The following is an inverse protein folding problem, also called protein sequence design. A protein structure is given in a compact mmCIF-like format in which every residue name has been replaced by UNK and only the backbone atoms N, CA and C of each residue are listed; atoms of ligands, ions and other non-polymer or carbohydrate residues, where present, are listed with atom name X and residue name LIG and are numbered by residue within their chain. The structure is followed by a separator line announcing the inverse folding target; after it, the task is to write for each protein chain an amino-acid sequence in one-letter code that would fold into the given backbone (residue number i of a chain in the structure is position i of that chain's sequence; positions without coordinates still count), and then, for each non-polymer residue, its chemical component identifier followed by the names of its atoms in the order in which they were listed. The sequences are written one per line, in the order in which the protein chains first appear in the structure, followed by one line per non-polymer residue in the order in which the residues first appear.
data_IF_566560033695
#
_entry.id   IF_566560033695
#
_cell.length_a   1.000
_cell.length_b   1.000
_cell.length_c   1.000
_cell.angle_alpha   90.00
_cell.angle_beta   90.00
_cell.angle_gamma   90.00
#
_symmetry.space_group_name_H-M   'P 1'
#
loop_
_entity.id
_entity.type
_entity.pdbx_description
1 polymer ?
#
# COMPACT_ATOMS: atom_id res chain seq x y z
N UNK A 1 -20.84 3.46 20.60
CA UNK A 1 -20.71 3.81 19.04
C UNK A 1 -19.18 4.46 18.62
N UNK A 2 -17.82 3.77 19.68
CA UNK A 2 -16.66 4.56 19.13
C UNK A 2 -15.36 3.91 18.48
N UNK A 3 -16.04 2.27 18.11
CA UNK A 3 -15.16 1.58 17.32
C UNK A 3 -14.87 2.30 16.14
N UNK A 4 -15.80 3.15 15.20
CA UNK A 4 -16.33 3.50 13.67
C UNK A 4 -15.34 4.93 14.09
N UNK A 5 -14.95 5.58 14.65
CA UNK A 5 -14.48 6.78 15.30
C UNK A 5 -12.75 6.40 15.17
N UNK A 6 -12.51 5.30 15.75
CA UNK A 6 -10.92 5.11 16.45
C UNK A 6 -10.44 4.31 14.76
N UNK A 7 -11.01 3.04 14.18
CA UNK A 7 -11.03 2.81 12.82
C UNK A 7 -10.97 3.38 11.96
N UNK A 8 -11.83 4.58 12.02
CA UNK A 8 -11.47 5.63 10.54
C UNK A 8 -10.13 6.57 10.52
N UNK A 9 -9.86 7.06 11.88
CA UNK A 9 -9.00 7.80 12.50
C UNK A 9 -7.42 7.04 11.82
N UNK A 10 -7.55 5.77 13.05
CA UNK A 10 -6.23 4.99 12.19
C UNK A 10 -6.09 4.30 10.52
N UNK A 11 -7.34 3.83 10.10
CA UNK A 11 -7.38 4.15 8.75
C UNK A 11 -6.66 5.11 7.96
N UNK A 12 -7.30 6.25 8.21
CA UNK A 12 -6.54 7.54 7.48
C UNK A 12 -5.41 7.64 8.18
N UNK A 13 -4.80 7.71 8.89
CA UNK A 13 -3.72 7.68 9.24
C UNK A 13 -2.79 6.78 8.55
N UNK A 14 -3.17 5.55 8.39
CA UNK A 14 -2.71 4.40 7.62
C UNK A 14 -2.60 5.05 6.13
N UNK A 15 -3.52 5.33 5.76
CA UNK A 15 -3.62 5.78 4.24
C UNK A 15 -3.03 7.18 3.97
N UNK A 16 -2.67 7.99 5.18
CA UNK A 16 -1.57 8.81 4.41
C UNK A 16 0.05 9.05 4.51
N UNK A 17 0.43 7.24 5.26
CA UNK A 17 1.66 6.85 4.41
C UNK A 17 1.53 6.56 3.15
N UNK A 18 0.31 5.85 1.91
CA UNK A 18 0.56 6.36 0.64
C UNK A 18 0.88 7.63 0.14
N UNK A 19 1.13 8.68 0.45
CA UNK A 19 1.55 9.85 0.09
C UNK A 19 2.78 9.60 -1.01
N UNK A 20 2.73 9.32 -2.52
CA UNK A 20 3.44 9.09 -3.61
C UNK A 20 4.55 10.00 -3.69
N UNK A 21 4.30 11.45 -3.14
CA UNK A 21 4.84 12.54 -3.47
C UNK A 21 6.66 12.26 -2.94
N UNK A 22 7.23 12.66 -3.87
CA UNK A 22 8.80 12.75 -3.27
C UNK A 22 9.31 11.00 -2.92
N UNK A 23 8.90 10.52 -4.37
CA UNK A 23 9.49 8.99 -4.13
C UNK A 23 8.73 8.11 -3.28
N UNK A 24 7.80 8.66 -2.78
CA UNK A 24 6.80 7.70 -1.61
C UNK A 24 7.94 7.86 -0.45
N UNK A 25 8.23 8.92 -0.14
CA UNK A 25 8.69 9.19 1.33
C UNK A 25 8.01 8.87 2.19
N UNK A 26 6.67 9.17 2.48
CA UNK A 26 5.58 8.59 3.54
C UNK A 26 5.42 7.27 3.58
N UNK A 27 6.03 6.69 2.79
CA UNK A 27 5.71 4.81 2.49
C UNK A 27 6.26 4.56 4.27
N UNK A 28 5.30 3.61 4.82
CA UNK A 28 5.17 3.23 6.09
C UNK A 28 4.49 1.74 5.92
N UNK A 29 5.50 0.76 6.02
CA UNK A 29 4.94 -1.01 5.62
C UNK A 29 4.07 -1.49 7.04
N UNK A 30 4.81 -0.94 8.20
CA UNK A 30 4.30 -1.20 9.32
C UNK A 30 2.64 -0.92 9.50
N UNK A 31 2.76 0.08 9.21
CA UNK A 31 1.32 1.19 9.16
C UNK A 31 0.23 0.32 7.86
N UNK A 32 0.83 0.01 7.08
CA UNK A 32 0.13 -0.86 6.11
C UNK A 32 -0.21 -2.43 6.16
N UNK A 33 0.77 -2.86 6.89
CA UNK A 33 0.89 -4.04 7.05
C UNK A 33 -0.43 -4.48 7.92
N UNK A 34 -0.01 -3.32 9.17
CA UNK A 34 -1.64 -3.21 9.91
C UNK A 34 -2.96 -3.29 9.30
N UNK A 35 -3.50 -2.43 8.03
CA UNK A 35 -4.53 -2.63 7.74
C UNK A 35 -5.11 -4.08 7.30
N UNK A 36 -3.84 -5.02 6.71
CA UNK A 36 -4.53 -6.44 7.15
C UNK A 36 -4.89 -7.71 8.28
N UNK A 37 -4.78 -6.87 9.20
CA UNK A 37 -5.27 -7.09 10.98
C UNK A 37 -6.54 -6.58 10.71
N UNK A 38 -7.08 -5.36 10.39
CA UNK A 38 -8.03 -4.94 10.39
C UNK A 38 -9.19 -5.50 9.57
N UNK A 39 -8.62 -5.53 8.02
CA UNK A 39 -9.48 -6.07 7.16
C UNK A 39 -9.40 -7.68 6.96
N UNK A 40 -8.94 -8.52 8.10
CA UNK A 40 -8.41 -9.89 8.20
C UNK A 40 -9.67 -10.24 7.00
N UNK A 41 -11.05 -10.39 7.10
CA UNK A 41 -11.53 -10.73 5.95
C UNK A 41 -11.45 -11.03 4.14
N UNK A 42 -10.42 -9.92 4.09
CA UNK A 42 -10.13 -9.71 2.72
C UNK A 42 -9.00 -10.19 2.15
N UNK A 43 -8.25 -10.39 3.49
CA UNK A 43 -6.73 -11.35 3.22
C UNK A 43 -6.75 -12.66 3.78
N UNK A 44 -5.97 -13.30 3.13
CA UNK A 44 -5.61 -14.95 2.95
C UNK A 44 -4.64 -14.87 4.07
N UNK A 45 -4.51 -16.01 5.36
CA UNK A 45 -3.96 -16.55 6.12
C UNK A 45 -2.29 -15.81 5.55
N UNK A 46 -1.74 -16.35 4.39
CA UNK A 46 -0.90 -16.66 3.68
C UNK A 46 -0.10 -14.78 3.17
N UNK A 47 -1.12 -13.96 2.95
CA UNK A 47 -1.27 -12.22 1.90
C UNK A 47 -0.82 -11.93 3.93
N UNK A 48 -1.34 -12.10 4.98
CA UNK A 48 -0.93 -11.78 5.73
C UNK A 48 0.04 -12.05 6.69
N UNK A 49 0.84 -13.20 6.55
CA UNK A 49 2.11 -13.46 6.62
C UNK A 49 3.23 -12.98 6.01
N UNK A 50 2.93 -12.55 4.67
CA UNK A 50 4.38 -12.05 3.58
C UNK A 50 4.06 -10.26 3.55
N UNK A 51 3.13 -9.81 4.40
CA UNK A 51 2.40 -8.67 3.29
C UNK A 51 3.62 -7.90 3.63
N UNK A 52 4.32 -7.42 5.20
CA UNK A 52 5.36 -7.20 5.60
C UNK A 52 6.49 -7.08 4.45
N UNK A 53 6.66 -8.50 3.64
CA UNK A 53 7.90 -8.66 2.43
C UNK A 53 7.34 -7.98 1.02
N UNK A 54 6.22 -8.28 1.06
CA UNK A 54 5.58 -8.02 -0.09
C UNK A 54 5.43 -6.18 0.14
N UNK A 55 5.01 -5.90 0.72
CA UNK A 55 5.49 -4.00 0.74
C UNK A 55 6.52 -3.61 0.27
N UNK A 56 8.07 -4.32 1.61
CA UNK A 56 8.97 -4.12 1.29
C UNK A 56 9.89 -4.11 -0.03
N UNK A 57 9.73 -5.45 -0.91
CA UNK A 57 9.42 -5.43 -2.25
C UNK A 57 9.13 -4.19 -3.13
N UNK A 58 7.65 -3.92 -2.88
CA UNK A 58 7.03 -3.22 -3.71
C UNK A 58 7.55 -1.94 -3.75
N UNK A 59 7.78 -1.15 -2.58
CA UNK A 59 8.52 -0.43 -2.32
C UNK A 59 9.87 0.27 -2.98
N UNK A 60 10.21 -1.09 -2.97
CA UNK A 60 11.86 -0.79 -3.42
C UNK A 60 11.81 -0.80 -5.14
N UNK A 61 10.96 -1.68 -5.22
CA UNK A 61 10.85 -1.51 -7.19
C UNK A 61 10.15 0.05 -7.57
N UNK A 62 9.07 -0.21 -6.51
CA UNK A 62 8.40 1.36 -7.40
C UNK A 62 9.60 2.75 -7.31
N UNK A 63 10.32 2.67 -6.45
CA UNK A 63 11.81 3.59 -6.27
C UNK A 63 12.29 4.32 -7.18
N UNK A 64 12.72 2.64 -8.08
CA UNK A 64 14.05 2.18 -9.04
C UNK A 64 13.12 2.46 -10.35
N UNK A 65 11.68 2.78 -10.29
CA UNK A 65 11.21 2.72 -12.05
C UNK A 65 10.56 4.21 -12.05
N UNK A 66 11.07 4.68 -13.09
CA UNK A 66 11.01 6.27 -12.99
C UNK A 66 9.55 6.51 -13.63
N UNK A 67 8.87 5.72 -14.39
CA UNK A 67 7.30 5.42 -14.48
C UNK A 67 6.76 5.82 -13.55
N UNK A 68 7.11 5.54 -12.02
CA UNK A 68 6.29 5.89 -11.10
C UNK A 68 6.56 6.80 -10.01
N UNK A 69 7.35 7.27 -10.87
CA UNK A 69 8.27 8.87 -10.00
C UNK A 69 7.17 10.24 -10.10
N UNK A 70 6.45 9.95 -11.18
CA UNK A 70 5.12 10.35 -11.69
C UNK A 70 3.77 10.55 -11.30
N UNK A 71 3.84 9.69 -10.75
CA UNK A 71 2.77 8.87 -10.07
C UNK A 71 2.60 9.71 -8.55
N UNK A 72 1.59 10.80 -8.66
CA UNK A 72 1.18 11.89 -7.03
C UNK A 72 0.08 11.23 -6.53
N UNK A 73 -1.26 10.78 -6.92
CA UNK A 73 -2.09 9.89 -6.82
C UNK A 73 -2.68 8.39 -6.71
N UNK A 74 -3.58 7.92 -6.25
CA UNK A 74 -3.56 6.61 -6.02
C UNK A 74 -4.09 6.06 -7.81
N UNK A 75 -4.73 7.04 -8.26
CA UNK A 75 -5.48 7.22 -9.60
C UNK A 75 -4.41 6.84 -10.93
N UNK A 76 -3.18 7.66 -10.80
CA UNK A 76 -2.10 7.75 -11.36
C UNK A 76 -1.29 6.36 -11.46
N UNK A 77 -1.24 5.60 -9.96
CA UNK A 77 -0.29 4.74 -9.55
C UNK A 77 -0.77 3.57 -10.03
N UNK A 78 -2.14 3.40 -9.55
CA UNK A 78 -2.94 1.85 -9.82
C UNK A 78 -3.13 2.25 -11.78
N UNK A 79 -3.21 2.82 -12.29
CA UNK A 79 -3.26 2.79 -13.80
C UNK A 79 -1.70 2.68 -14.34
N UNK A 80 -0.84 2.83 -13.77
CA UNK A 80 0.51 2.84 -13.99
C UNK A 80 0.89 1.17 -13.29
N UNK A 81 0.44 0.68 -12.18
CA UNK A 81 0.38 -0.81 -11.87
C UNK A 81 -0.34 -1.77 -13.06
N UNK A 82 -1.16 -1.40 -13.68
CA UNK A 82 -2.33 -1.88 -14.76
C UNK A 82 -1.38 -2.08 -15.94
N UNK A 83 -0.62 -0.55 -16.58
CA UNK A 83 0.25 -0.73 -17.68
C UNK A 83 1.20 -1.41 -17.85
N UNK A 84 1.95 -1.28 -16.79
CA UNK A 84 3.04 -2.29 -16.76
C UNK A 84 2.94 -3.32 -16.01
N UNK A 85 2.03 -4.08 -15.99
CA UNK A 85 1.26 -4.98 -15.76
C UNK A 85 1.79 -5.53 -13.52
N UNK A 86 2.66 -4.88 -13.25
CA UNK A 86 2.47 -4.84 -11.23
C UNK A 86 2.43 -5.37 -10.64
N UNK A 87 1.02 -5.25 -10.66
CA UNK A 87 -0.42 -6.07 -9.98
C UNK A 87 -0.44 -7.49 -10.50
N UNK A 88 -0.12 -7.72 -11.18
CA UNK A 88 0.84 -9.53 -11.11
C UNK A 88 1.56 -9.68 -10.42
N UNK A 89 3.03 -9.06 -10.41
CA UNK A 89 3.74 -9.61 -9.25
C UNK A 89 3.49 -9.12 -8.05
N UNK A 90 2.74 -8.05 -7.91
CA UNK A 90 2.34 -7.60 -6.48
C UNK A 90 0.60 -7.90 -6.08
N UNK A 91 0.39 -9.39 -6.04
CA UNK A 91 -1.28 -9.37 -6.64
C UNK A 91 -1.79 -8.37 -5.33
N UNK A 92 -0.86 -8.91 -3.66
CA UNK A 92 -1.58 -8.67 -2.48
C UNK A 92 -1.03 -7.17 -1.71
N UNK A 93 -0.69 -6.46 -3.11
CA UNK A 93 -0.36 -4.74 -2.61
C UNK A 93 -1.26 -3.94 -4.06
#
# INVERSE_FOLDING_TARGET
DHRFNEVSSELLQNFSCLDLRHSFSRFNVNKLARLTEIYHEDFSDYDREHIVDNLELFIIHMRRIEDFRACHDIASLAKKMVELERHVMFPAV
#
